data_IF_650733050044
#
_entry.id   IF_650733050044
#
_cell.length_a   1.000
_cell.length_b   1.000
_cell.length_c   1.000
_cell.angle_alpha   90.00
_cell.angle_beta   90.00
_cell.angle_gamma   90.00
#
_symmetry.space_group_name_H-M   'P 1'
#
loop_
_entity.id
_entity.type
_entity.pdbx_description
1 polymer ?
#
# COMPACT_ATOMS: atom_id res chain seq x y z
N UNK A 1 10.59 -19.22 4.30
CA UNK A 1 10.61 -20.40 4.34
C UNK A 1 9.53 -20.59 5.22
N UNK A 2 9.36 -21.59 6.16
CA UNK A 2 7.68 -21.71 7.08
C UNK A 2 7.15 -20.97 7.92
N UNK A 3 7.80 -19.48 8.12
CA UNK A 3 7.48 -18.67 9.09
C UNK A 3 7.72 -18.75 10.68
N UNK A 4 8.97 -19.32 10.55
CA UNK A 4 9.71 -19.65 11.92
C UNK A 4 10.05 -18.89 12.61
N UNK A 5 10.26 -17.38 11.82
CA UNK A 5 11.36 -16.77 12.23
C UNK A 5 10.33 -15.48 12.78
N UNK A 6 9.42 -15.34 11.97
CA UNK A 6 7.99 -14.48 12.70
C UNK A 6 7.18 -15.34 13.96
N UNK A 7 6.94 -16.64 14.23
CA UNK A 7 6.77 -16.80 15.10
C UNK A 7 7.66 -16.89 16.46
N UNK A 8 8.90 -17.06 15.83
CA UNK A 8 10.14 -16.78 17.25
C UNK A 8 10.16 -15.13 17.85
N UNK A 9 10.10 -14.02 16.62
CA UNK A 9 9.94 -12.56 16.89
C UNK A 9 8.53 -12.64 17.89
N UNK A 10 7.61 -13.01 17.61
CA UNK A 10 6.24 -12.83 18.20
C UNK A 10 6.21 -13.48 20.14
N UNK A 11 6.94 -14.64 20.02
CA UNK A 11 7.26 -15.45 20.84
C UNK A 11 8.19 -14.47 22.14
N UNK A 12 9.11 -14.00 21.26
CA UNK A 12 10.00 -13.16 22.39
C UNK A 12 9.73 -11.61 22.31
N UNK A 13 9.03 -11.50 21.95
CA UNK A 13 7.78 -9.77 22.36
C UNK A 13 6.86 -10.15 23.24
N UNK A 14 6.21 -11.69 23.57
CA UNK A 14 5.16 -11.96 24.37
C UNK A 14 6.19 -11.84 25.80
N UNK A 15 7.36 -12.75 25.66
CA UNK A 15 7.47 -13.23 26.87
C UNK A 15 8.87 -12.20 28.00
N UNK A 16 9.58 -11.03 26.73
CA UNK A 16 9.98 -9.78 27.39
C UNK A 16 9.57 -8.50 27.35
N UNK A 17 8.34 -8.40 26.55
CA UNK A 17 7.48 -7.21 26.18
C UNK A 17 7.77 -6.28 24.77
N UNK A 18 8.47 -7.00 24.22
CA UNK A 18 9.47 -6.37 23.32
C UNK A 18 8.38 -5.87 22.24
N UNK A 19 8.86 -4.81 21.26
CA UNK A 19 8.36 -4.26 20.14
C UNK A 19 8.82 -4.60 18.63
N UNK A 20 9.64 -6.19 18.44
CA UNK A 20 10.53 -6.24 17.28
C UNK A 20 9.15 -6.62 16.54
N UNK A 21 9.75 -6.25 14.97
CA UNK A 21 8.77 -6.28 13.77
C UNK A 21 10.01 -7.58 12.96
N UNK A 22 9.20 -8.34 12.08
CA UNK A 22 9.75 -9.03 11.04
C UNK A 22 8.89 -8.86 9.79
N UNK A 23 10.20 -9.52 8.65
CA UNK A 23 9.53 -9.22 7.34
C UNK A 23 9.68 -10.55 7.23
N UNK A 24 8.99 -11.52 6.84
CA UNK A 24 9.25 -12.87 5.46
C UNK A 24 9.21 -12.72 4.01
N UNK A 25 9.84 -13.15 3.17
CA UNK A 25 10.22 -13.35 2.15
C UNK A 25 9.63 -14.30 1.67
N UNK A 26 9.36 -14.76 0.86
CA UNK A 26 8.72 -16.28 0.28
C UNK A 26 8.46 -16.42 -0.79
N UNK A 27 9.25 -16.89 -2.09
CA UNK A 27 8.76 -17.28 -3.33
C UNK A 27 7.62 -18.41 -3.52
N UNK A 28 6.69 -18.41 -4.29
CA UNK A 28 5.75 -18.91 -4.51
C UNK A 28 6.35 -20.78 -4.65
N UNK A 29 6.65 -21.07 -4.25
CA UNK A 29 7.02 -22.11 -4.58
C UNK A 29 5.96 -23.50 -4.22
N UNK A 30 5.72 -24.21 -4.93
CA UNK A 30 4.38 -25.25 -5.02
C UNK A 30 4.89 -26.45 -3.45
N UNK A 31 4.30 -27.11 -2.77
CA UNK A 31 4.35 -27.95 -2.04
C UNK A 31 4.39 -29.29 -2.79
N UNK A 32 5.27 -30.16 -2.12
CA UNK A 32 4.78 -31.69 -3.00
C UNK A 32 3.66 -32.38 -2.74
N UNK A 33 3.25 -32.64 -4.04
CA UNK A 33 1.49 -33.11 -4.24
C UNK A 33 1.73 -34.38 -3.05
N UNK A 34 2.38 -35.01 -2.64
CA UNK A 34 2.53 -36.46 -2.11
C UNK A 34 2.69 -35.81 -0.28
N UNK A 35 3.26 -34.36 0.07
CA UNK A 35 3.22 -34.22 1.28
C UNK A 35 2.01 -34.04 1.99
N UNK A 36 2.18 -33.97 3.73
CA UNK A 36 1.43 -33.75 4.27
C UNK A 36 0.20 -32.01 4.20
N UNK A 37 1.57 -31.29 3.87
CA UNK A 37 0.87 -30.27 3.25
C UNK A 37 0.03 -30.30 2.50
N UNK A 38 0.26 -30.78 1.54
CA UNK A 38 -0.65 -30.61 0.36
C UNK A 38 -1.89 -31.44 0.68
N UNK A 39 -2.17 -32.19 0.97
CA UNK A 39 -3.38 -32.89 1.98
C UNK A 39 -3.85 -32.31 2.36
N UNK A 40 -3.42 -30.99 3.83
CA UNK A 40 -4.29 -30.36 4.14
C UNK A 40 -4.89 -28.99 3.95
N UNK A 41 -4.56 -28.88 1.97
CA UNK A 41 -4.83 -28.14 1.68
C UNK A 41 -4.03 -26.45 1.00
N UNK A 42 -2.75 -27.26 1.48
CA UNK A 42 -1.25 -25.76 1.99
C UNK A 42 -0.99 -26.52 0.47
N UNK A 43 -1.19 -25.19 -0.67
CA UNK A 43 -0.53 -25.35 -2.12
C UNK A 43 1.17 -24.67 -2.38
N UNK A 44 1.06 -23.60 -1.64
CA UNK A 44 2.31 -23.39 -1.26
C UNK A 44 2.75 -23.35 0.11
N UNK A 45 4.63 -22.97 -0.06
CA UNK A 45 5.25 -23.18 1.07
C UNK A 45 5.19 -21.47 1.84
N UNK A 46 4.57 -20.63 1.27
CA UNK A 46 3.82 -19.36 1.52
C UNK A 46 2.95 -19.35 2.61
N UNK A 47 1.62 -20.37 2.04
CA UNK A 47 0.55 -21.02 2.90
C UNK A 47 0.62 -21.44 4.15
N UNK A 48 1.77 -22.47 4.35
CA UNK A 48 2.41 -22.85 5.48
C UNK A 48 2.03 -21.40 6.52
N UNK A 49 3.60 -20.64 5.82
CA UNK A 49 4.25 -19.57 6.55
C UNK A 49 2.76 -18.88 6.88
N UNK A 50 1.95 -18.30 6.39
CA UNK A 50 0.92 -18.09 7.23
C UNK A 50 0.27 -18.34 8.10
N UNK A 51 -0.33 -19.73 7.80
CA UNK A 51 -1.20 -20.27 8.68
C UNK A 51 -0.28 -20.63 10.07
N UNK A 52 1.31 -20.99 9.78
CA UNK A 52 2.16 -21.10 11.15
C UNK A 52 2.15 -19.64 11.76
N UNK A 53 1.56 -18.66 11.27
CA UNK A 53 1.98 -17.41 12.01
C UNK A 53 0.77 -16.91 13.05
N UNK A 54 -0.07 -17.42 11.86
CA UNK A 54 -2.06 -17.07 12.35
C UNK A 54 -2.00 -18.05 13.62
N UNK A 55 -1.48 -19.30 13.27
CA UNK A 55 -1.47 -20.15 14.99
C UNK A 55 -1.00 -19.69 15.94
N UNK A 56 0.44 -19.06 15.67
CA UNK A 56 1.31 -18.56 16.99
C UNK A 56 0.61 -17.75 17.42
N UNK A 57 -0.24 -16.44 16.86
CA UNK A 57 -0.61 -15.39 17.02
C UNK A 57 -1.94 -15.75 18.14
N UNK A 58 -2.10 -17.08 17.97
CA UNK A 58 -3.56 -17.54 18.94
C UNK A 58 -3.25 -18.11 19.95
N UNK A 59 -2.06 -18.89 19.40
CA UNK A 59 -1.37 -19.66 21.28
C UNK A 59 -1.31 -18.19 21.79
N UNK A 60 -0.07 -17.82 21.32
CA UNK A 60 0.71 -16.52 22.38
C UNK A 60 -0.36 -15.67 22.98
N UNK A 61 -1.91 -15.05 21.74
CA UNK A 61 -3.23 -14.19 22.51
C UNK A 61 -3.34 -15.45 23.71
N UNK A 62 -3.70 -15.76 23.52
CA UNK A 62 -4.73 -17.43 24.19
C UNK A 62 -3.90 -17.41 26.11
N UNK A 63 -2.62 -17.23 25.54
CA UNK A 63 -1.58 -17.75 26.83
C UNK A 63 -1.09 -16.19 27.44
N UNK A 64 -1.81 -14.96 27.16
CA UNK A 64 -1.27 -13.35 27.84
C UNK A 64 -1.91 -13.75 29.16
N UNK A 65 -1.69 -12.66 29.70
CA UNK A 65 -2.75 -12.73 30.89
C UNK A 65 -3.63 -11.14 30.97
N UNK A 66 -4.46 -11.34 31.50
CA UNK A 66 -5.65 -10.01 31.09
C UNK A 66 -5.07 -8.59 31.41
N UNK A 67 -4.93 -8.21 30.50
CA UNK A 67 -4.58 -7.01 30.26
C UNK A 67 -3.11 -6.31 29.51
N UNK A 68 -2.25 -7.53 29.34
CA UNK A 68 -1.29 -7.91 28.19
C UNK A 68 -1.82 -7.31 26.43
N UNK A 69 -1.11 -6.37 25.78
CA UNK A 69 -1.63 -6.22 24.76
C UNK A 69 -0.59 -6.21 23.88
N UNK A 70 -0.21 -7.25 23.31
CA UNK A 70 0.93 -7.47 22.40
C UNK A 70 0.02 -7.34 20.87
N UNK A 71 1.29 -6.87 20.16
CA UNK A 71 0.93 -7.00 18.51
C UNK A 71 0.97 -8.27 17.88
N UNK A 72 0.36 -8.93 17.58
CA UNK A 72 0.42 -10.51 16.73
C UNK A 72 0.27 -10.53 15.45
N UNK A 73 -0.56 -8.94 14.95
CA UNK A 73 -0.96 -8.81 13.67
C UNK A 73 0.19 -8.95 12.42
N UNK A 74 -0.33 -9.69 11.82
CA UNK A 74 0.61 -9.04 10.51
C UNK A 74 -0.08 -8.98 9.18
N UNK A 75 0.52 -8.53 7.92
CA UNK A 75 0.11 -7.93 6.94
C UNK A 75 0.37 -8.89 5.73
N UNK A 76 -0.34 -9.42 4.72
CA UNK A 76 0.09 -10.61 3.35
C UNK A 76 0.55 -8.85 2.14
N UNK A 77 1.66 -9.12 1.49
CA UNK A 77 1.74 -8.45 0.52
C UNK A 77 2.02 -9.79 -1.29
N UNK A 78 1.48 -9.53 -1.77
CA UNK A 78 2.34 -9.83 -2.81
C UNK A 78 2.81 -8.87 -4.23
N UNK A 79 3.95 -9.46 -4.31
CA UNK A 79 4.91 -8.65 -5.56
C UNK A 79 3.64 -8.51 -6.66
N UNK A 80 3.06 -7.84 -7.36
CA UNK A 80 2.92 -7.49 -8.31
C UNK A 80 3.73 -6.88 -9.61
N UNK A 81 3.51 -6.31 -10.99
CA UNK A 81 4.04 -5.33 -11.82
C UNK A 81 3.62 -4.38 -11.43
N UNK A 82 4.01 -3.13 -11.65
CA UNK A 82 3.77 -1.52 -11.41
C UNK A 82 2.48 -1.65 -11.80
N UNK A 83 1.59 -0.23 -11.25
CA UNK A 83 0.23 -0.01 -11.60
C UNK A 83 0.34 0.99 -12.74
N UNK A 84 1.86 2.01 -12.78
CA UNK A 84 1.77 2.57 -13.67
C UNK A 84 2.77 2.15 -14.87
N UNK A 85 2.47 3.24 -15.91
CA UNK A 85 2.68 2.86 -17.40
C UNK A 85 4.47 3.61 -17.35
N UNK A 86 5.81 2.84 -17.25
CA UNK A 86 7.00 3.08 -17.71
C UNK A 86 7.35 3.72 -19.01
N UNK A 87 7.72 4.83 -18.96
CA UNK A 87 7.90 5.37 -19.99
C UNK A 87 9.29 4.92 -20.98
N UNK A 88 9.17 3.99 -21.92
CA UNK A 88 9.99 3.87 -22.59
C UNK A 88 10.67 4.63 -23.99
N UNK A 89 11.95 4.97 -23.95
CA UNK A 89 12.08 5.59 -24.96
C UNK A 89 12.26 5.08 -26.59
N UNK A 90 11.22 5.77 -27.59
CA UNK A 90 11.01 4.68 -28.83
C UNK A 90 12.23 4.54 -29.65
N UNK A 91 12.65 3.31 -29.87
CA UNK A 91 13.92 2.71 -30.53
C UNK A 91 13.84 3.52 -31.89
N UNK A 92 13.03 4.06 -32.25
CA UNK A 92 13.26 4.24 -33.31
C UNK A 92 12.97 6.01 -33.06
N UNK A 93 14.19 7.26 -33.31
CA UNK A 93 13.97 8.67 -33.34
C UNK A 93 12.92 9.57 -34.24
N UNK A 94 11.78 8.96 -34.84
CA UNK A 94 11.18 9.80 -35.40
C UNK A 94 9.84 10.17 -34.43
N UNK A 95 9.53 11.71 -35.03
CA UNK A 95 8.49 12.65 -34.31
C UNK A 95 7.07 11.66 -34.17
N UNK A 96 7.12 10.79 -35.04
CA UNK A 96 5.51 10.42 -35.15
C UNK A 96 4.96 9.09 -34.15
N UNK A 97 6.51 8.39 -34.07
CA UNK A 97 6.77 7.39 -32.10
C UNK A 97 7.00 8.12 -31.51
N UNK A 98 7.28 9.30 -31.09
CA UNK A 98 7.55 10.16 -29.80
C UNK A 98 6.10 10.64 -29.52
N UNK A 99 5.21 10.87 -30.80
CA UNK A 99 4.09 11.85 -30.48
C UNK A 99 3.00 10.38 -30.27
N UNK A 100 3.33 9.39 -30.39
CA UNK A 100 2.31 7.84 -30.54
C UNK A 100 2.86 7.08 -28.70
N UNK A 101 3.84 7.79 -28.92
CA UNK A 101 4.25 7.09 -27.13
C UNK A 101 3.79 8.25 -26.07
N UNK A 102 3.63 9.14 -26.41
CA UNK A 102 3.12 10.39 -25.78
C UNK A 102 1.87 10.69 -25.08
N UNK A 103 0.97 10.50 -26.44
CA UNK A 103 -0.42 10.11 -26.52
C UNK A 103 -0.98 8.61 -25.57
N UNK A 104 0.32 7.73 -25.36
CA UNK A 104 -0.09 6.44 -24.49
C UNK A 104 0.40 6.59 -23.35
N UNK A 105 0.99 7.86 -23.25
CA UNK A 105 1.30 8.08 -21.79
C UNK A 105 0.71 9.06 -21.47
N UNK A 106 -0.33 9.99 -22.08
CA UNK A 106 -1.44 10.82 -20.99
C UNK A 106 -2.14 10.37 -19.88
N UNK A 107 -2.59 8.71 -19.98
CA UNK A 107 -2.92 8.45 -18.49
C UNK A 107 -1.62 7.37 -18.05
N UNK A 108 -1.42 7.70 -16.71
CA UNK A 108 0.00 7.09 -15.92
C UNK A 108 -0.60 6.29 -15.41
N UNK A 109 -1.80 5.60 -15.35
CA UNK A 109 -2.42 4.60 -14.86
C UNK A 109 -2.69 3.41 -16.19
N UNK A 110 -2.32 2.17 -15.42
CA UNK A 110 -2.94 0.86 -16.44
C UNK A 110 -4.27 0.83 -15.73
N UNK A 111 -5.03 0.19 -17.16
CA UNK A 111 -6.74 0.13 -16.81
C UNK A 111 -7.05 -0.80 -15.38
N UNK A 112 -6.39 -1.85 -15.49
CA UNK A 112 -6.60 -3.03 -15.11
C UNK A 112 -5.84 -2.91 -13.43
N UNK A 113 -5.36 -1.94 -13.02
CA UNK A 113 -4.66 -1.54 -11.70
C UNK A 113 -5.71 -1.23 -10.59
N UNK A 114 -6.11 -2.35 -9.30
CA UNK A 114 -7.02 -1.47 -8.28
C UNK A 114 -6.31 -0.44 -7.98
N UNK A 115 -7.41 -0.02 -7.23
CA UNK A 115 -7.46 1.61 -6.14
C UNK A 115 -6.13 1.03 -5.33
N UNK A 116 -6.13 0.10 -4.40
CA UNK A 116 -5.20 -0.54 -3.56
C UNK A 116 -4.11 -0.64 -4.07
N UNK A 117 -3.84 -1.68 -5.09
CA UNK A 117 -2.41 -1.63 -6.08
C UNK A 117 -1.45 0.03 -5.73
N UNK A 118 -2.31 0.64 -6.11
CA UNK A 118 -2.18 2.20 -7.02
C UNK A 118 -1.61 2.76 -5.54
N UNK A 119 -2.46 2.78 -3.93
CA UNK A 119 -2.40 3.10 -2.73
C UNK A 119 -1.10 2.80 -2.08
N UNK A 120 -0.67 1.32 -2.15
CA UNK A 120 0.33 0.90 -1.54
C UNK A 120 1.84 0.84 -2.70
N UNK A 121 1.53 1.55 -4.23
CA UNK A 121 2.82 1.90 -4.98
C UNK A 121 2.91 2.86 -4.31
N UNK A 122 2.18 4.07 -4.26
CA UNK A 122 2.56 5.41 -3.80
C UNK A 122 2.66 5.74 -2.53
N UNK A 123 2.30 4.52 -1.63
CA UNK A 123 2.87 4.83 -0.20
C UNK A 123 4.67 4.19 -0.05
N UNK A 124 4.58 3.64 -1.46
CA UNK A 124 6.58 3.01 -1.26
C UNK A 124 7.58 3.91 -1.83
N UNK A 125 6.75 4.51 -2.61
CA UNK A 125 7.18 6.36 -3.58
C UNK A 125 7.13 6.79 -2.83
N UNK A 126 6.24 7.24 -1.56
CA UNK A 126 6.68 8.47 -0.50
C UNK A 126 7.33 7.99 0.55
N UNK A 127 7.71 6.67 0.43
CA UNK A 127 8.70 6.06 1.83
C UNK A 127 7.94 5.95 2.80
N UNK A 128 6.52 5.85 2.88
CA UNK A 128 5.42 5.14 3.71
C UNK A 128 6.02 4.23 3.93
N UNK A 129 5.54 3.65 5.23
CA UNK A 129 6.02 1.63 5.55
C UNK A 129 4.66 1.46 5.08
N UNK A 130 4.34 0.24 4.71
CA UNK A 130 3.62 -0.86 4.43
C UNK A 130 2.69 -0.89 5.82
N UNK A 131 2.94 -0.89 6.77
CA UNK A 131 2.44 -1.04 8.21
C UNK A 131 1.56 -0.05 8.48
N UNK A 132 2.00 1.26 8.05
CA UNK A 132 1.24 2.16 8.48
C UNK A 132 -0.87 1.63 8.42
N UNK A 133 -1.65 2.85 9.05
CA UNK A 133 -2.98 2.18 9.16
C UNK A 133 -3.36 3.00 8.22
N UNK A 134 -4.07 1.74 7.70
CA UNK A 134 -5.03 2.83 6.04
C UNK A 134 -6.39 2.83 6.78
N UNK A 135 -7.12 4.32 6.30
CA UNK A 135 -8.48 4.00 6.60
C UNK A 135 -8.94 4.42 5.28
N UNK A 136 -10.49 3.93 5.22
CA UNK A 136 -10.88 4.65 3.83
C UNK A 136 -12.38 5.36 3.78
N UNK A 137 -12.47 6.02 3.55
CA UNK A 137 -14.30 6.97 3.55
C UNK A 137 -14.10 7.83 2.55
N UNK A 138 -15.12 8.36 2.02
CA UNK A 138 -15.67 9.59 0.92
C UNK A 138 -14.76 9.09 -0.07
N UNK A 139 -14.43 8.22 -0.79
CA UNK A 139 -14.07 8.00 -1.68
C UNK A 139 -12.35 8.02 -1.51
N UNK A 140 -11.74 8.80 0.13
CA UNK A 140 -10.43 8.92 -0.39
C UNK A 140 -9.65 8.31 0.55
N UNK A 141 -8.70 7.55 0.51
CA UNK A 141 -7.28 6.85 1.27
C UNK A 141 -6.75 7.50 2.39
N UNK A 142 -6.80 7.65 3.22
CA UNK A 142 -5.96 8.32 4.53
C UNK A 142 -4.94 7.09 5.25
N UNK A 143 -3.72 7.61 5.10
CA UNK A 143 -2.84 6.78 6.14
C UNK A 143 -2.28 7.96 7.14
N UNK A 144 -1.49 7.31 7.87
CA UNK A 144 -0.93 7.69 9.52
C UNK A 144 0.04 7.29 9.32
N UNK A 145 1.16 8.03 8.80
CA UNK A 145 2.70 7.68 9.11
C UNK A 145 2.95 7.22 10.56
N UNK A 146 3.53 6.23 10.59
CA UNK A 146 3.83 5.35 11.85
C UNK A 146 4.62 6.46 12.73
N UNK A 147 5.94 6.51 11.78
CA UNK A 147 7.43 7.40 12.48
C UNK A 147 6.50 8.86 13.04
N UNK A 148 6.18 9.66 11.88
CA UNK A 148 5.53 10.90 12.08
C UNK A 148 4.39 11.83 12.70
N UNK A 149 3.68 10.81 12.78
CA UNK A 149 2.09 10.91 13.08
C UNK A 149 1.41 11.41 11.79
N UNK A 150 2.31 11.97 11.01
CA UNK A 150 1.43 12.85 9.68
C UNK A 150 0.54 11.94 8.73
N UNK A 151 -0.80 12.73 8.30
CA UNK A 151 -1.96 12.13 7.76
C UNK A 151 -1.47 12.11 6.16
N UNK A 152 -1.49 11.37 5.34
CA UNK A 152 -1.34 11.79 3.96
C UNK A 152 -2.57 10.85 3.25
N UNK A 153 -3.32 11.63 2.10
CA UNK A 153 -4.42 11.52 1.58
C UNK A 153 -3.54 10.75 0.37
N UNK A 154 -4.96 9.96 -0.46
CA UNK A 154 -5.03 9.91 -1.59
C UNK A 154 -6.39 9.73 -2.10
N UNK A 155 -6.61 10.71 -3.08
CA UNK A 155 -7.57 10.63 -4.07
C UNK A 155 -6.85 9.81 -5.43
N UNK A 156 -7.81 8.76 -5.36
CA UNK A 156 -7.50 7.67 -6.35
C UNK A 156 -8.73 6.81 -7.48
N UNK A 157 -9.64 7.46 -6.70
CA UNK A 157 -11.22 7.61 -7.44
C UNK A 157 -11.76 8.23 -8.31
N UNK A 158 -11.84 9.72 -7.73
CA UNK A 158 -12.78 10.79 -8.07
C UNK A 158 -11.97 12.35 -7.00
N UNK A 159 -12.24 13.61 -7.64
CA UNK A 159 -12.12 14.35 -6.94
C UNK A 159 -13.03 15.35 -8.02
N UNK A 160 -13.54 16.17 -6.26
CA UNK A 160 -14.55 17.64 -6.85
C UNK A 160 -13.97 18.83 -5.45
N UNK A 161 -14.79 19.99 -5.68
CA UNK A 161 -14.11 20.75 -5.04
C UNK A 161 -14.53 20.51 -3.57
N UNK A 162 -15.98 19.55 -3.29
CA UNK A 162 -16.16 19.14 -2.13
C UNK A 162 -15.21 18.40 -1.59
N UNK A 163 -14.87 17.39 -2.07
CA UNK A 163 -13.62 16.80 -1.20
C UNK A 163 -12.66 17.20 -0.84
N UNK A 164 -12.16 17.76 -1.83
CA UNK A 164 -10.80 18.79 -1.45
C UNK A 164 -11.09 19.64 -0.56
N UNK A 165 -12.17 20.08 -0.39
CA UNK A 165 -12.52 20.84 1.29
C UNK A 165 -11.95 20.41 2.66
N UNK A 166 -13.45 18.80 2.55
CA UNK A 166 -13.32 17.59 3.34
C UNK A 166 -11.56 17.03 3.72
N UNK A 167 -10.80 16.90 2.49
CA UNK A 167 -9.59 16.50 2.60
C UNK A 167 -9.18 17.25 3.45
N UNK A 168 -8.48 18.88 2.63
CA UNK A 168 -7.97 19.59 3.39
C UNK A 168 -8.38 19.87 5.20
N UNK A 169 -9.97 19.94 5.64
CA UNK A 169 -10.44 20.11 6.92
C UNK A 169 -9.55 19.13 8.22
N UNK A 170 -9.38 18.11 7.32
CA UNK A 170 -8.69 17.02 8.32
C UNK A 170 -6.78 17.03 8.54
N UNK A 171 -6.43 18.57 7.62
CA UNK A 171 -4.82 19.05 7.84
C UNK A 171 -4.04 17.56 7.49
N UNK A 172 -3.95 17.54 6.12
CA UNK A 172 -3.00 16.31 5.95
C UNK A 172 -1.55 17.00 5.65
N UNK A 173 -0.26 15.74 5.55
CA UNK A 173 0.74 17.04 5.74
C UNK A 173 1.45 16.79 3.95
N UNK A 174 0.44 15.87 3.59
CA UNK A 174 1.15 15.88 1.47
C UNK A 174 -0.48 15.04 1.15
N UNK A 175 -0.90 15.68 0.08
CA UNK A 175 -2.02 14.56 -0.54
C UNK A 175 -1.64 14.78 -2.03
N UNK A 176 -2.19 13.03 -2.70
CA UNK A 176 -1.48 12.61 -3.92
C UNK A 176 -2.81 12.26 -4.86
N UNK A 177 -2.86 13.06 -5.83
CA UNK A 177 -4.39 12.77 -6.72
C UNK A 177 -3.86 12.24 -7.72
N UNK A 178 -4.41 11.46 -8.92
CA UNK A 178 -4.09 10.40 -10.05
C UNK A 178 -4.58 12.04 -11.22
N UNK A 179 -3.35 11.92 -11.74
CA UNK A 179 -3.91 13.51 -12.92
C UNK A 179 -5.17 13.64 -13.84
N UNK A 180 -5.67 11.65 -14.39
CA UNK A 180 -6.22 11.62 -14.51
C UNK A 180 -7.85 11.96 -14.15
N UNK A 181 -7.77 12.59 -12.78
CA UNK A 181 -9.25 12.78 -12.04
C UNK A 181 -9.43 13.90 -12.39
N UNK A 182 -8.69 15.01 -13.11
CA UNK A 182 -9.14 16.53 -13.15
C UNK A 182 -9.30 16.18 -14.68
N UNK A 183 -9.08 15.38 -15.70
CA UNK A 183 -9.43 15.29 -16.91
C UNK A 183 -10.03 16.18 -17.42
N UNK A 184 -10.04 17.36 -18.43
CA UNK A 184 -11.38 18.57 -18.95
C UNK A 184 -11.41 19.27 -17.53
N UNK A 185 -11.05 19.25 -16.32
CA UNK A 185 -11.39 20.70 -15.86
C UNK A 185 -9.99 21.21 -15.16
N UNK A 186 -9.62 21.92 -16.00
CA UNK A 186 -8.04 22.84 -15.66
C UNK A 186 -7.91 24.01 -14.69
N UNK A 187 -9.19 24.25 -14.07
CA UNK A 187 -9.95 24.90 -13.32
C UNK A 187 -9.64 24.45 -11.67
N UNK A 188 -10.28 23.25 -12.00
CA UNK A 188 -10.19 22.43 -10.38
C UNK A 188 -8.77 21.66 -10.11
N UNK A 189 -7.89 21.73 -11.32
CA UNK A 189 -6.79 21.07 -10.65
C UNK A 189 -6.16 22.66 -10.20
N UNK A 190 -5.91 23.43 -10.96
CA UNK A 190 -5.21 24.59 -10.25
C UNK A 190 -5.56 25.49 -9.36
N UNK A 191 -7.06 25.35 -9.34
CA UNK A 191 -7.66 26.18 -7.60
C UNK A 191 -6.95 24.67 -6.20
N UNK A 192 -7.20 23.50 -6.73
CA UNK A 192 -6.51 22.69 -6.02
C UNK A 192 -5.39 22.38 -5.67
N UNK A 193 -4.62 22.98 -6.85
CA UNK A 193 -2.63 22.96 -6.33
C UNK A 193 -2.62 24.80 -5.69
N UNK A 194 -3.42 25.71 -5.20
CA UNK A 194 -3.24 26.66 -5.12
C UNK A 194 -4.01 26.75 -3.20
N UNK A 195 -4.60 25.97 -3.11
CA UNK A 195 -5.75 25.84 -1.98
C UNK A 195 -4.52 24.76 -1.27
N UNK A 196 -3.83 23.67 -1.56
CA UNK A 196 -3.03 23.06 -0.47
C UNK A 196 -2.09 23.82 -0.61
N UNK A 197 -1.32 24.86 -1.34
CA UNK A 197 -0.22 25.15 -1.27
C UNK A 197 -0.98 26.46 0.04
N UNK A 198 -1.62 26.80 -0.07
CA UNK A 198 -1.78 28.23 0.63
C UNK A 198 -2.44 27.36 2.75
N UNK A 199 -2.92 26.23 2.27
CA UNK A 199 -2.85 25.39 3.30
C UNK A 199 -1.44 24.89 4.19
N UNK A 200 -0.63 24.83 3.52
CA UNK A 200 0.85 24.15 4.07
C UNK A 200 0.30 22.98 3.78
N UNK A 201 0.15 22.28 2.70
CA UNK A 201 -0.16 20.98 2.35
C UNK A 201 0.26 20.51 0.84
N UNK A 202 1.35 19.51 1.36
CA UNK A 202 2.20 19.32 0.23
C UNK A 202 1.36 18.51 -1.13
N UNK A 203 1.17 19.02 -2.29
CA UNK A 203 0.33 18.00 -3.08
C UNK A 203 0.83 17.84 -4.56
N UNK A 204 0.67 16.48 -4.55
CA UNK A 204 1.69 16.17 -6.13
C UNK A 204 0.29 15.11 -6.81
N UNK A 205 0.40 15.54 -8.38
CA UNK A 205 -0.34 14.81 -9.11
C UNK A 205 0.00 13.82 -9.86
N UNK A 206 -0.22 12.36 -9.85
CA UNK A 206 0.77 11.16 -10.40
C UNK A 206 -0.21 10.68 -11.57
#
# INVERSE_FOLDING_TARGET
GSGTTAHAVMQLNAEDGGSRRFICVQLSEETDEKSEARKAGFNTIAEIAKERIRRASRQISDGLQDGSEIDTGFKVFKLAESGFKQWRQPEQSDTEALQRELSLNIDSVLSETSSENLLYELMLRMGLKLTCKVSFSDDVYFVEDEDTGGLYAFLLKRVDQGLIDAVLAKQPVKVAALDRLFEGDDALKSNTVLQMRDAGVMFECV
#
